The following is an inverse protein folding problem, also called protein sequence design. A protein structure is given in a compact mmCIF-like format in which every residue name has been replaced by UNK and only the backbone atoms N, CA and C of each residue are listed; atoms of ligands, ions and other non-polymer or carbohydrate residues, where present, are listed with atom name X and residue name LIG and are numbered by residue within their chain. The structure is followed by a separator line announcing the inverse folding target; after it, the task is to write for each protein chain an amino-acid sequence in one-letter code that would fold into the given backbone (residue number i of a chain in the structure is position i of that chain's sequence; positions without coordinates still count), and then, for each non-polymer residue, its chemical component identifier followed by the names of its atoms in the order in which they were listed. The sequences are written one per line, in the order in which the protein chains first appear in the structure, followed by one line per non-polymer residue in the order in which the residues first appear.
data_IF_259387126015
#
_entry.id   IF_259387126015
#
_cell.length_a   1.000
_cell.length_b   1.000
_cell.length_c   1.000
_cell.angle_alpha   90.00
_cell.angle_beta   90.00
_cell.angle_gamma   90.00
#
_symmetry.space_group_name_H-M   'P 1'
#
loop_
_entity.id
_entity.type
_entity.pdbx_description
1 polymer ?
#
# COMPACT_ATOMS: atom_id res chain seq x y z
N UNK A 1 -10.52 12.60 -8.86
CA UNK A 1 -9.95 11.19 -8.69
C UNK A 1 -9.96 10.66 -7.23
N UNK A 2 -10.65 9.99 -6.49
CA UNK A 2 -10.37 9.44 -4.96
C UNK A 2 -9.66 8.50 -5.20
N UNK A 3 -8.56 8.76 -3.96
CA UNK A 3 -7.18 7.77 -4.26
C UNK A 3 -7.75 7.16 -2.65
N UNK A 4 -7.12 6.11 -2.37
CA UNK A 4 -7.62 5.32 -1.35
C UNK A 4 -6.81 5.61 -0.42
N UNK A 5 -7.46 6.79 0.49
CA UNK A 5 -6.53 7.45 1.21
C UNK A 5 -5.45 6.61 2.34
N UNK A 6 -4.34 6.45 2.70
CA UNK A 6 -3.60 5.80 3.43
C UNK A 6 -3.38 6.67 5.08
N UNK A 7 -3.55 5.26 5.82
CA UNK A 7 -2.48 6.08 6.74
C UNK A 7 -0.65 5.97 6.69
N UNK A 8 -0.24 7.41 7.28
CA UNK A 8 1.16 7.10 7.13
C UNK A 8 1.79 6.24 7.79
N UNK A 9 2.90 5.46 7.12
CA UNK A 9 3.43 4.50 8.13
C UNK A 9 4.48 5.35 8.65
N UNK A 10 5.35 4.90 9.46
CA UNK A 10 7.07 5.23 9.63
C UNK A 10 7.57 3.66 10.01
N UNK A 11 8.96 3.70 9.69
CA UNK A 11 9.64 2.58 10.11
C UNK A 11 11.08 2.61 10.57
N UNK A 12 11.68 2.08 11.23
CA UNK A 12 13.55 2.08 10.89
C UNK A 12 14.03 1.42 9.85
N UNK A 13 15.36 1.38 9.35
CA UNK A 13 15.65 0.65 7.85
C UNK A 13 15.61 -0.75 7.88
N UNK A 14 15.99 -1.38 9.54
CA UNK A 14 16.15 -2.72 9.94
C UNK A 14 14.19 -3.39 9.84
N UNK A 15 13.58 -2.34 10.47
CA UNK A 15 12.13 -3.22 10.54
C UNK A 15 11.24 -3.14 9.30
N UNK A 16 10.53 -4.33 9.57
CA UNK A 16 9.87 -5.17 8.54
C UNK A 16 8.29 -4.73 8.90
N UNK A 17 7.82 -3.72 9.09
CA UNK A 17 6.19 -3.93 9.46
C UNK A 17 5.40 -4.03 8.55
N UNK A 18 4.21 -4.36 9.05
CA UNK A 18 3.07 -4.47 8.39
C UNK A 18 2.10 -3.60 7.93
N UNK A 19 1.57 -3.02 6.70
CA UNK A 19 0.40 -2.29 6.39
C UNK A 19 -0.30 -2.64 5.88
N UNK A 20 -1.88 -2.11 6.03
CA UNK A 20 -2.86 -2.45 5.69
C UNK A 20 -3.23 -1.38 4.96
N UNK A 21 -4.16 -1.50 3.56
CA UNK A 21 -4.67 0.10 3.06
C UNK A 21 -6.04 -0.26 2.67
N UNK A 22 -6.88 0.63 2.80
CA UNK A 22 -8.16 0.46 2.35
C UNK A 22 -8.57 1.16 0.95
N UNK A 23 -8.77 -0.01 0.26
CA UNK A 23 -9.25 0.03 -1.41
C UNK A 23 -10.47 0.18 -1.63
N UNK A 24 -11.50 0.49 -0.48
CA UNK A 24 -12.90 0.54 -0.67
C UNK A 24 -13.12 2.11 -1.71
N UNK A 25 -12.15 3.29 -1.26
CA UNK A 25 -12.53 4.78 -1.94
C UNK A 25 -12.37 4.36 -3.14
N UNK A 26 -12.03 3.60 -3.90
CA UNK A 26 -11.68 3.36 -5.79
C UNK A 26 -12.21 2.05 -5.98
N UNK A 27 -12.93 1.23 -4.83
CA UNK A 27 -13.97 0.35 -5.68
C UNK A 27 -15.19 0.36 -5.40
N UNK A 28 -15.87 -0.07 -6.52
CA UNK A 28 -17.36 0.57 -6.69
C UNK A 28 -17.97 -0.61 -4.94
N UNK A 29 -19.21 -0.52 -4.76
CA UNK A 29 -20.10 -1.10 -3.59
C UNK A 29 -20.18 -2.79 -3.92
N UNK A 30 -19.57 -3.85 -3.14
CA UNK A 30 -19.98 -5.07 -3.37
C UNK A 30 -18.61 -5.49 -4.66
N UNK A 31 -17.59 -4.53 -4.78
CA UNK A 31 -16.26 -5.25 -5.11
C UNK A 31 -14.95 -5.64 -4.38
N UNK A 32 -14.49 -6.63 -4.94
CA UNK A 32 -13.31 -7.07 -4.01
C UNK A 32 -11.87 -6.85 -4.70
N UNK A 33 -10.71 -6.61 -3.65
CA UNK A 33 -9.37 -7.10 -4.57
C UNK A 33 -9.38 -8.28 -5.45
N UNK A 34 -9.07 -8.69 -5.80
CA UNK A 34 -9.58 -9.99 -7.32
C UNK A 34 -7.71 -10.72 -7.26
N UNK A 35 -6.82 -9.48 -7.46
CA UNK A 35 -5.11 -9.99 -7.73
C UNK A 35 -4.28 -8.77 -7.78
N UNK A 36 -3.23 -9.09 -7.09
CA UNK A 36 -2.34 -7.58 -6.95
C UNK A 36 -1.17 -7.88 -8.23
N UNK A 37 -0.75 -6.83 -8.76
CA UNK A 37 -0.10 -6.70 -9.93
C UNK A 37 1.07 -6.95 -9.53
N UNK A 38 1.88 -7.90 -9.18
CA UNK A 38 2.96 -7.38 -8.36
C UNK A 38 4.24 -6.93 -9.19
N UNK A 39 4.56 -6.96 -10.37
CA UNK A 39 5.49 -6.50 -11.21
C UNK A 39 5.24 -5.52 -11.76
N UNK A 40 4.07 -4.43 -11.13
CA UNK A 40 3.97 -2.84 -11.47
C UNK A 40 3.87 -2.47 -10.03
N UNK A 41 4.40 -2.81 -8.95
CA UNK A 41 4.55 -2.09 -7.78
C UNK A 41 5.91 -1.13 -8.46
N UNK A 42 5.36 -0.14 -7.88
CA UNK A 42 6.11 1.38 -8.05
C UNK A 42 6.59 1.84 -6.81
N UNK A 43 7.49 2.94 -6.89
CA UNK A 43 7.82 3.90 -5.79
C UNK A 43 8.66 4.93 -5.86
N UNK A 44 8.44 6.49 -5.74
CA UNK A 44 9.22 7.28 -5.67
C UNK A 44 9.15 7.97 -3.91
N UNK A 45 9.42 9.08 -4.39
CA UNK A 45 9.50 10.09 -3.59
C UNK A 45 8.30 10.82 -3.35
N UNK A 46 8.19 11.53 -2.24
CA UNK A 46 6.29 12.47 -2.06
C UNK A 46 6.64 13.12 -3.28
N UNK A 47 7.80 13.87 -3.62
CA UNK A 47 8.25 14.85 -4.49
C UNK A 47 7.38 14.33 -6.03
N UNK A 48 7.95 12.57 -5.99
CA UNK A 48 8.10 12.27 -7.59
C UNK A 48 9.34 12.03 -8.20
N UNK A 49 10.20 12.38 -7.20
CA UNK A 49 11.83 12.65 -7.43
C UNK A 49 11.93 10.34 -6.98
N UNK A 50 12.79 9.91 -8.27
CA UNK A 50 12.84 8.90 -8.27
C UNK A 50 14.13 8.43 -6.95
N UNK A 51 14.03 6.86 -6.80
CA UNK A 51 14.28 6.33 -5.65
C UNK A 51 15.53 5.27 -6.16
N UNK A 52 16.44 6.03 -5.82
CA UNK A 52 17.81 4.65 -6.46
C UNK A 52 17.41 3.34 -5.74
N UNK A 53 18.21 2.48 -7.34
CA UNK A 53 17.77 0.84 -6.65
C UNK A 53 18.21 0.83 -5.05
N UNK A 54 19.14 1.08 -4.95
CA UNK A 54 19.67 0.65 -3.62
C UNK A 54 19.08 1.04 -2.31
N UNK A 55 18.18 2.04 -2.68
CA UNK A 55 17.66 2.73 -1.62
C UNK A 55 16.04 2.52 -1.31
N UNK A 56 15.44 1.31 -2.11
CA UNK A 56 14.12 0.84 -2.23
C UNK A 56 14.08 0.50 -1.58
N UNK A 57 12.12 0.16 -1.15
CA UNK A 57 11.96 -0.61 -0.01
C UNK A 57 11.60 -1.85 -0.79
N UNK A 58 10.89 -2.88 -0.52
CA UNK A 58 10.81 -4.45 -0.46
C UNK A 58 9.08 -4.43 -0.28
N UNK A 59 8.39 -4.49 -1.34
CA UNK A 59 6.65 -5.13 -0.44
C UNK A 59 6.76 -6.64 -0.33
N UNK A 60 6.15 -7.17 0.44
CA UNK A 60 6.52 -8.75 0.65
C UNK A 60 5.39 -9.41 0.91
N UNK A 61 4.90 -10.27 0.41
CA UNK A 61 3.50 -10.74 -0.05
C UNK A 61 1.97 -9.96 0.09
N UNK A 62 2.10 -9.16 -0.45
CA UNK A 62 0.92 -8.11 -1.11
C UNK A 62 -0.48 -8.91 -1.50
N UNK A 63 -1.48 -8.96 -0.58
CA UNK A 63 -2.52 -9.67 -0.99
C UNK A 63 -4.06 -8.98 -0.27
N UNK A 64 -5.04 -9.71 -1.11
CA UNK A 64 -6.39 -9.05 -0.56
C UNK A 64 -6.34 -9.69 1.62
N UNK A 65 -7.18 -8.89 2.12
CA UNK A 65 -6.92 -9.15 3.60
C UNK A 65 -7.94 -10.43 3.52
N UNK A 66 -8.03 -11.32 4.37
CA UNK A 66 -8.90 -12.55 4.21
C UNK A 66 -9.47 -12.06 5.70
N UNK A 67 -9.33 -11.31 6.52
CA UNK A 67 -10.15 -10.88 7.96
C UNK A 67 -10.27 -9.45 8.03
N UNK A 68 -11.40 -9.28 8.51
CA UNK A 68 -11.58 -7.59 8.93
C UNK A 68 -10.50 -6.83 9.57
N UNK A 69 -10.23 -6.07 9.05
CA UNK A 69 -9.18 -5.04 9.95
C UNK A 69 -10.08 -3.78 10.75
N UNK A 70 -9.41 -3.78 12.16
CA UNK A 70 -9.66 -2.52 12.86
C UNK A 70 -8.78 -2.51 13.38
N UNK A 71 -8.43 -0.58 13.47
CA UNK A 71 -7.40 -0.11 13.72
C UNK A 71 -8.03 1.29 14.40
N UNK A 72 -7.14 1.88 15.70
CA UNK A 72 -8.38 2.81 16.20
C UNK A 72 -7.89 4.00 15.60
N UNK A 73 -9.01 4.82 15.72
CA UNK A 73 -8.97 6.29 14.86
C UNK A 73 -9.37 5.80 12.90
N UNK A 74 -9.35 4.92 12.64
CA UNK A 74 -9.87 4.38 11.01
C UNK A 74 -11.03 3.56 10.70
N UNK A 75 -11.45 3.72 9.81
CA UNK A 75 -12.88 3.03 9.47
C UNK A 75 -12.29 1.21 8.86
N UNK A 76 -12.99 0.98 9.47
CA UNK A 76 -12.47 -1.25 9.62
C UNK A 76 -12.61 -0.97 8.10
N UNK A 77 -11.72 -2.25 7.18
CA UNK A 77 -11.34 -2.71 6.35
C UNK A 77 -11.87 -3.64 6.23
N UNK A 78 -13.31 -3.84 5.65
CA UNK A 78 -13.84 -5.16 5.66
C UNK A 78 -13.19 -6.37 4.46
N UNK A 79 -13.54 -7.88 4.87
CA UNK A 79 -12.74 -8.86 4.17
C UNK A 79 -13.13 -8.28 2.26
N UNK A 80 -11.44 -8.82 1.80
CA UNK A 80 -11.48 -8.54 0.60
C UNK A 80 -11.42 -7.35 -0.16
N UNK A 81 -11.34 -6.19 0.92
CA UNK A 81 -11.71 -4.88 0.41
C UNK A 81 -10.44 -3.58 0.41
N UNK A 82 -9.68 -4.66 1.37
CA UNK A 82 -7.80 -4.14 1.51
C UNK A 82 -7.24 -5.07 0.81
N UNK A 83 -5.41 -4.16 1.09
CA UNK A 83 -4.67 -4.99 0.65
C UNK A 83 -3.47 -5.19 2.01
N UNK A 84 -3.21 -5.98 2.17
CA UNK A 84 -1.84 -6.34 3.07
C UNK A 84 -0.79 -6.82 2.93
N UNK A 85 0.26 -6.10 3.52
CA UNK A 85 1.43 -6.87 3.65
C UNK A 85 2.93 -6.06 4.62
N UNK A 86 3.78 -6.57 3.83
CA UNK A 86 4.59 -6.40 4.98
C UNK A 86 5.95 -5.42 3.70
N UNK A 87 6.69 -3.99 4.60
CA UNK A 87 7.33 -3.63 3.79
C UNK A 87 8.68 -3.45 4.49
N UNK A 88 10.26 -3.57 3.76
CA UNK A 88 11.12 -3.81 4.47
C UNK A 88 12.21 -3.14 3.39
N UNK A 89 13.59 -2.76 3.90
CA UNK A 89 14.51 -1.82 3.47
C UNK A 89 13.71 -0.55 3.75
N UNK A 90 14.10 0.42 2.11
CA UNK A 90 14.63 1.85 2.41
C UNK A 90 15.87 2.21 3.21
N UNK A 91 16.25 3.68 2.61
CA UNK A 91 17.11 4.42 3.22
C UNK A 91 16.49 5.36 4.06
N UNK A 92 17.16 5.73 5.21
CA UNK A 92 16.42 7.05 6.11
C UNK A 92 16.32 8.49 5.26
N UNK A 93 15.74 8.86 5.00
CA UNK A 93 15.11 9.88 4.15
C UNK A 93 14.28 11.40 5.19
N UNK A 94 14.75 12.36 4.79
CA UNK A 94 13.71 13.60 5.22
C UNK A 94 12.27 13.28 3.98
N UNK A 95 12.77 13.00 3.11
CA UNK A 95 11.43 12.38 2.36
C UNK A 95 10.35 11.66 2.69
N UNK A 96 9.50 11.63 2.47
CA UNK A 96 8.25 9.91 2.40
C UNK A 96 8.34 9.56 1.04
N UNK A 97 8.47 8.24 1.60
CA UNK A 97 8.15 7.17 0.43
C UNK A 97 6.29 7.22 -0.11
N UNK A 98 6.70 6.98 -1.53
CA UNK A 98 5.37 6.92 -2.07
C UNK A 98 4.93 5.51 -3.17
N UNK A 99 4.78 4.37 -2.47
CA UNK A 99 4.27 3.29 -2.85
C UNK A 99 2.74 3.29 -3.24
N UNK A 100 2.98 2.74 -4.78
CA UNK A 100 1.93 2.38 -5.47
C UNK A 100 1.92 0.91 -5.45
N UNK A 101 0.37 0.25 -5.14
CA UNK A 101 0.49 -0.91 -5.61
C UNK A 101 -0.94 -1.53 -6.58
N UNK A 102 -0.79 -1.27 -7.86
CA UNK A 102 -1.72 -1.78 -9.07
C UNK A 102 -2.31 -3.02 -8.67
N UNK A 103 -3.88 -3.41 -8.98
CA UNK A 103 -4.36 -4.69 -8.32
C UNK A 103 -5.16 -4.54 -9.22
N UNK A 104 -6.13 -6.02 -9.57
CA UNK A 104 -7.67 -5.86 -10.33
C UNK A 104 -8.70 -6.39 -9.46
N UNK A 105 -10.11 -5.65 -9.78
CA UNK A 105 -10.92 -6.02 -8.84
C UNK A 105 -11.84 -7.39 -9.13
N UNK A 106 -12.77 -7.70 -8.52
CA UNK A 106 -13.58 -8.73 -8.69
C UNK A 106 -14.35 -8.83 -10.40
N UNK A 107 -14.70 -7.38 -10.01
CA UNK A 107 -15.08 -7.00 -11.87
C UNK A 107 -14.36 -7.04 -13.13
N UNK A 108 -12.90 -7.57 -12.69
CA UNK A 108 -11.89 -6.95 -13.53
C UNK A 108 -11.41 -5.61 -14.23
N UNK A 109 -11.49 -4.42 -13.28
CA UNK A 109 -10.85 -3.17 -13.43
C UNK A 109 -9.78 -3.18 -12.65
N UNK A 110 -8.98 -2.40 -13.36
CA UNK A 110 -7.62 -2.18 -12.92
C UNK A 110 -7.68 -0.52 -12.07
N UNK A 111 -7.05 -1.28 -10.80
CA UNK A 111 -7.13 0.14 -9.81
C UNK A 111 -6.02 0.23 -8.89
N UNK A 112 -5.04 1.33 -8.83
CA UNK A 112 -3.77 1.64 -8.08
C UNK A 112 -4.52 1.56 -6.45
N UNK A 113 -3.78 1.21 -5.93
CA UNK A 113 -3.82 1.41 -3.69
C UNK A 113 -2.15 2.03 -3.57
N UNK A 114 -2.46 3.23 -3.07
CA UNK A 114 -0.97 3.98 -2.68
C UNK A 114 -1.14 4.05 -1.04
N UNK A 115 0.40 4.06 -0.75
CA UNK A 115 0.49 4.34 0.95
C UNK A 115 2.20 5.18 1.34
N UNK A 116 2.29 6.01 2.00
CA UNK A 116 3.00 7.10 2.18
C UNK A 116 4.15 5.90 3.32
N UNK A 117 5.23 6.09 3.38
CA UNK A 117 6.35 5.95 4.13
C UNK A 117 7.91 6.37 4.29
N UNK A 118 7.39 6.57 5.83
CA UNK A 118 8.96 7.38 6.10
C UNK A 118 9.92 6.15 6.87
N UNK A 119 11.16 6.60 6.33
CA UNK A 119 12.15 5.66 7.02
C UNK A 119 12.95 6.68 7.39
N UNK A 120 12.93 6.00 8.85
CA UNK A 120 13.22 7.13 9.69
C UNK A 120 15.11 6.81 10.09
#
# INVERSE_FOLDING_TARGET
MTLAKQRDYEKNPTEVPSFAINCGPVMQAGETVASIIEGDISQTYEDGTAIDAADQVSIQGPAANTSKICEPGLEPIPVGRGIVGFVSGGKSSADRYQITIPFTTSEGQRRDAEFLLRVR
#
